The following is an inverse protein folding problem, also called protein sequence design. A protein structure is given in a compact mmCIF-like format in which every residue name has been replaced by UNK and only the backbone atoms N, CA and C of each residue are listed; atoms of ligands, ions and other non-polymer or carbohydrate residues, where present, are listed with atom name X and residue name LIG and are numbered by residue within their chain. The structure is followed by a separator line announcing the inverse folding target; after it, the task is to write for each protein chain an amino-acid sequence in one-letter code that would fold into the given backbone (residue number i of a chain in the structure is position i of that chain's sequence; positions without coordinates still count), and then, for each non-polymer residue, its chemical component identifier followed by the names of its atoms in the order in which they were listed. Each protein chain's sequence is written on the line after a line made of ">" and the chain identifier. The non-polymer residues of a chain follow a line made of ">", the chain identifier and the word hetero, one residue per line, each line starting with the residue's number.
data_IF_760814229582
#
_entry.id   IF_760814229582
#
_cell.length_a   1.000
_cell.length_b   1.000
_cell.length_c   1.000
_cell.angle_alpha   90.00
_cell.angle_beta   90.00
_cell.angle_gamma   90.00
#
_symmetry.space_group_name_H-M   'P 1'
#
loop_
_entity.id
_entity.type
_entity.pdbx_description
1 polymer ?
#
# COMPACT_ATOMS: atom_id res chain seq x y z
N UNK A 1 37.12 -31.05 32.82
CA UNK A 1 37.64 -30.06 32.26
C UNK A 1 37.47 -30.07 30.65
N UNK A 2 37.87 -31.52 29.62
CA UNK A 2 37.13 -31.26 28.69
C UNK A 2 35.93 -31.90 28.03
N UNK A 3 35.15 -32.21 29.07
CA UNK A 3 33.74 -32.60 29.01
C UNK A 3 32.97 -31.20 29.02
N UNK A 4 33.30 -31.09 30.52
CA UNK A 4 32.28 -29.18 30.69
C UNK A 4 32.68 -28.40 29.47
N UNK A 5 33.59 -28.25 29.22
CA UNK A 5 33.88 -26.63 27.78
C UNK A 5 33.05 -27.42 26.87
N UNK A 6 32.84 -29.06 26.32
CA UNK A 6 32.17 -29.33 25.32
C UNK A 6 30.73 -29.00 25.55
N UNK A 7 30.41 -29.40 26.48
CA UNK A 7 28.76 -29.47 27.14
C UNK A 7 28.74 -27.70 27.32
N UNK A 8 29.70 -26.70 27.69
CA UNK A 8 29.24 -25.28 27.74
C UNK A 8 28.83 -24.56 26.00
N UNK A 9 29.74 -25.53 24.91
CA UNK A 9 29.68 -24.99 23.58
C UNK A 9 28.86 -25.62 23.05
N UNK A 10 28.14 -26.85 23.42
CA UNK A 10 26.49 -27.08 22.77
C UNK A 10 25.78 -26.26 23.35
N UNK A 11 25.57 -25.83 24.99
CA UNK A 11 24.09 -25.17 25.39
C UNK A 11 24.05 -23.62 24.86
N UNK A 12 25.95 -23.06 24.27
CA UNK A 12 25.98 -22.10 23.72
C UNK A 12 25.46 -22.21 22.06
N UNK A 13 25.34 -22.82 21.44
CA UNK A 13 24.95 -23.33 19.78
C UNK A 13 23.81 -23.26 19.88
N UNK A 14 23.00 -24.05 20.99
CA UNK A 14 22.01 -24.50 21.06
C UNK A 14 20.95 -23.11 21.46
N UNK A 15 21.49 -22.01 22.28
CA UNK A 15 21.00 -20.66 22.61
C UNK A 15 21.21 -20.09 21.30
N UNK A 16 22.19 -19.76 20.61
CA UNK A 16 22.32 -18.90 19.65
C UNK A 16 21.21 -19.35 18.21
N UNK A 17 21.18 -20.97 18.16
CA UNK A 17 19.90 -21.52 17.22
C UNK A 17 18.48 -20.56 17.45
N UNK A 18 18.37 -20.56 19.22
CA UNK A 18 16.78 -20.44 19.64
C UNK A 18 16.87 -18.98 19.19
N UNK A 19 18.38 -17.96 19.66
CA UNK A 19 18.21 -16.54 19.09
C UNK A 19 17.48 -15.87 18.14
N UNK A 20 18.03 -17.00 17.17
CA UNK A 20 17.64 -16.64 15.56
C UNK A 20 16.49 -17.39 15.02
N UNK A 21 16.50 -18.77 14.89
CA UNK A 21 15.03 -19.00 15.04
C UNK A 21 14.00 -19.50 16.58
N UNK A 22 14.00 -19.01 17.19
CA UNK A 22 12.64 -18.72 17.82
C UNK A 22 11.70 -18.07 18.33
N UNK A 23 10.59 -17.96 18.75
CA UNK A 23 9.64 -16.96 18.57
C UNK A 23 10.09 -15.67 18.82
N UNK A 24 10.19 -14.50 17.84
CA UNK A 24 10.23 -12.98 18.60
C UNK A 24 11.63 -13.18 18.43
N UNK A 25 12.27 -14.32 17.61
CA UNK A 25 13.96 -14.30 17.27
C UNK A 25 14.44 -13.28 16.10
N UNK A 26 15.45 -13.04 15.78
CA UNK A 26 16.13 -12.06 14.18
C UNK A 26 15.13 -12.55 13.45
N UNK A 27 15.34 -13.54 12.86
CA UNK A 27 14.14 -13.70 11.61
C UNK A 27 12.84 -12.81 11.86
N UNK A 28 12.16 -12.94 12.74
CA UNK A 28 11.07 -12.37 12.70
C UNK A 28 10.89 -11.14 12.83
N UNK A 29 11.95 -10.15 13.41
CA UNK A 29 12.57 -9.29 13.52
C UNK A 29 12.71 -8.70 12.11
N UNK A 30 13.00 -9.36 11.60
CA UNK A 30 13.92 -8.93 10.14
C UNK A 30 12.48 -8.65 9.14
N UNK A 31 11.71 -10.04 9.49
CA UNK A 31 10.11 -10.12 8.77
C UNK A 31 9.30 -8.81 9.02
N UNK A 32 9.02 -8.60 10.38
CA UNK A 32 8.49 -7.19 11.25
C UNK A 32 8.90 -6.15 9.93
N UNK A 33 10.16 -5.95 10.33
CA UNK A 33 10.82 -4.81 9.70
C UNK A 33 10.72 -4.61 8.19
N UNK A 34 10.39 -5.57 7.83
CA UNK A 34 10.53 -5.37 5.80
C UNK A 34 9.00 -5.41 5.71
N UNK A 35 7.65 -6.17 6.27
CA UNK A 35 6.36 -5.65 6.48
C UNK A 35 6.04 -4.33 7.09
N UNK A 36 6.56 -3.52 7.93
CA UNK A 36 6.55 -2.57 7.70
C UNK A 36 6.73 -1.11 6.70
N UNK A 37 7.92 -1.58 6.14
CA UNK A 37 8.67 -0.71 5.07
C UNK A 37 7.56 -0.98 4.42
N UNK A 38 6.77 -2.17 3.92
CA UNK A 38 6.23 -2.09 2.94
C UNK A 38 4.50 -1.62 2.82
N UNK A 39 4.27 -1.92 4.34
CA UNK A 39 3.15 -1.00 4.89
C UNK A 39 3.58 0.60 4.65
N UNK A 40 4.28 0.84 5.16
CA UNK A 40 4.65 2.35 5.16
C UNK A 40 4.58 2.60 3.54
N UNK A 41 5.32 2.43 2.73
CA UNK A 41 5.50 2.69 0.84
C UNK A 41 4.23 2.52 0.31
N UNK A 42 3.24 1.34 0.57
CA UNK A 42 1.81 1.22 0.38
C UNK A 42 1.16 2.43 0.64
N UNK A 43 0.94 2.93 2.05
CA UNK A 43 0.14 3.99 2.84
C UNK A 43 0.78 5.24 1.85
N UNK A 44 1.70 5.44 1.59
CA UNK A 44 2.43 6.65 1.01
C UNK A 44 1.97 6.95 -0.63
N UNK A 45 1.62 5.63 -1.50
CA UNK A 45 1.04 5.88 -2.24
C UNK A 45 -0.48 5.87 -2.52
N UNK A 46 -0.76 5.69 -1.64
CA UNK A 46 -2.51 5.30 -1.05
C UNK A 46 -2.79 6.86 -0.92
N UNK A 47 -2.19 7.43 -0.44
CA UNK A 47 -2.69 9.28 0.38
C UNK A 47 -2.05 9.74 -1.29
N UNK A 48 -1.22 9.86 -1.98
CA UNK A 48 -0.92 10.32 -3.54
C UNK A 48 -2.07 9.82 -4.28
N UNK A 49 -2.39 9.08 -4.21
CA UNK A 49 -3.49 8.37 -5.21
C UNK A 49 -5.23 8.90 -4.65
N UNK A 50 -5.11 9.22 -3.00
CA UNK A 50 -6.46 10.04 -2.86
C UNK A 50 -6.33 11.12 -3.36
N UNK A 51 -5.01 12.10 -2.86
CA UNK A 51 -4.76 13.61 -3.32
C UNK A 51 -5.24 13.91 -4.99
N UNK A 52 -4.62 12.77 -5.75
CA UNK A 52 -4.97 12.71 -7.27
C UNK A 52 -6.27 12.82 -7.45
N UNK A 53 -7.39 11.25 -6.67
CA UNK A 53 -8.58 11.62 -7.16
C UNK A 53 -9.37 12.44 -6.50
N UNK A 54 -9.23 12.90 -5.30
CA UNK A 54 -9.97 14.21 -4.60
C UNK A 54 -9.59 15.75 -5.57
N UNK A 55 -8.96 15.68 -6.05
CA UNK A 55 -8.44 17.32 -7.17
C UNK A 55 -9.54 16.77 -8.62
N UNK A 56 -9.64 15.61 -8.49
CA UNK A 56 -10.19 15.20 -10.09
C UNK A 56 -11.69 14.83 -9.76
N UNK A 57 -12.13 15.02 -8.69
CA UNK A 57 -13.55 14.70 -8.22
C UNK A 57 -13.83 16.39 -7.84
N UNK A 58 -12.89 17.31 -7.43
CA UNK A 58 -13.22 18.48 -7.33
C UNK A 58 -13.16 18.82 -9.00
N UNK A 59 -12.77 19.13 -9.99
CA UNK A 59 -12.60 19.57 -11.27
C UNK A 59 -13.72 18.99 -12.15
N UNK A 60 -13.87 17.58 -11.33
CA UNK A 60 -15.18 17.27 -12.64
C UNK A 60 -16.88 18.11 -12.09
N UNK A 61 -16.74 18.18 -10.23
CA UNK A 61 -17.68 19.33 -9.77
C UNK A 61 -17.90 20.36 -10.42
N UNK A 62 -16.51 21.02 -10.44
CA UNK A 62 -16.06 22.36 -10.47
C UNK A 62 -15.98 23.09 -11.69
N UNK A 63 -15.48 22.38 -12.32
CA UNK A 63 -14.79 22.79 -13.55
C UNK A 63 -16.00 21.91 -14.76
N UNK A 64 -16.79 23.02 -15.40
CA UNK A 64 -17.41 22.77 -16.66
C UNK A 64 -16.95 22.05 -17.66
N UNK A 65 -15.84 22.75 -17.94
CA UNK A 65 -14.68 22.27 -19.46
C UNK A 65 -14.46 20.93 -19.47
N UNK A 66 -13.43 20.80 -17.70
CA UNK A 66 -13.02 19.31 -17.92
C UNK A 66 -14.24 18.29 -17.98
N UNK A 67 -15.30 18.37 -16.92
CA UNK A 67 -16.42 17.82 -16.92
C UNK A 67 -16.47 17.58 -18.63
N UNK A 68 -16.63 18.53 -19.58
CA UNK A 68 -16.88 17.91 -20.86
C UNK A 68 -16.09 17.08 -21.78
N UNK A 69 -14.60 17.68 -21.20
CA UNK A 69 -13.96 16.97 -21.77
C UNK A 69 -13.73 15.55 -21.28
N UNK A 70 -13.80 14.98 -20.20
CA UNK A 70 -14.10 13.87 -19.29
C UNK A 70 -15.27 13.27 -20.33
N UNK A 71 -16.35 14.08 -20.63
CA UNK A 71 -18.12 13.27 -21.17
C UNK A 71 -16.95 12.57 -22.46
N UNK A 72 -16.63 13.61 -23.23
CA UNK A 72 -16.44 13.53 -25.13
C UNK A 72 -15.09 12.30 -24.61
N UNK A 73 -14.30 12.27 -23.91
CA UNK A 73 -12.93 10.91 -23.76
C UNK A 73 -13.95 9.68 -23.63
N UNK A 74 -14.66 9.46 -22.92
CA UNK A 74 -15.90 7.86 -22.10
C UNK A 74 -16.85 7.68 -23.23
N UNK A 75 -17.29 8.95 -23.82
CA UNK A 75 -18.37 8.55 -24.37
C UNK A 75 -18.12 8.60 -26.13
N UNK A 76 -16.47 8.51 -26.62
CA UNK A 76 -16.38 8.55 -28.02
C UNK A 76 -16.81 9.22 -29.00
N UNK A 77 -17.51 10.63 -28.43
CA UNK A 77 -18.64 11.38 -29.08
C UNK A 77 -18.05 12.79 -29.17
N UNK A 78 -17.87 13.28 -30.75
CA UNK A 78 -18.00 14.72 -30.62
C UNK A 78 -18.87 15.21 -31.22
N UNK A 79 -19.64 16.59 -30.76
CA UNK A 79 -20.87 17.24 -31.83
C UNK A 79 -21.70 16.82 -32.42
N UNK A 80 -23.08 17.47 -32.53
CA UNK A 80 -23.58 18.42 -32.07
C UNK A 80 -25.04 18.97 -31.37
N UNK A 81 -25.54 17.76 -31.16
CA UNK A 81 -26.99 17.78 -30.65
C UNK A 81 -27.52 17.20 -29.04
N UNK A 82 -26.42 17.00 -28.34
CA UNK A 82 -26.71 15.82 -27.00
C UNK A 82 -27.18 16.72 -25.93
N UNK A 83 -27.99 17.12 -24.95
CA UNK A 83 -28.33 17.21 -23.66
C UNK A 83 -27.89 15.99 -22.89
N UNK A 84 -26.99 16.31 -22.01
CA UNK A 84 -26.34 15.28 -20.37
C UNK A 84 -27.43 15.25 -19.57
N UNK A 85 -28.68 14.80 -19.64
CA UNK A 85 -29.61 14.63 -18.20
C UNK A 85 -29.33 13.44 -17.03
N UNK A 86 -28.38 13.73 -15.89
CA UNK A 86 -27.99 13.08 -15.28
C UNK A 86 -29.70 12.81 -14.33
N UNK A 87 -30.93 12.23 -14.44
CA UNK A 87 -31.83 12.14 -13.59
C UNK A 87 -31.38 11.17 -12.37
N UNK A 88 -31.34 11.77 -11.35
CA UNK A 88 -31.74 11.17 -10.17
C UNK A 88 -32.89 10.41 -9.62
N UNK A 89 -33.24 9.14 -9.69
CA UNK A 89 -34.22 8.60 -9.31
C UNK A 89 -34.49 8.34 -7.73
N UNK A 90 -35.24 8.69 -7.11
CA UNK A 90 -35.91 9.27 -5.58
C UNK A 90 -34.78 8.40 -4.58
#
# INVERSE_FOLDING_TARGET
>A
MKKEILALIIIFIISLIWLIFGKNGYLDFYRLKQTQKEIYQKNQQLIKENEILKRRIDRLKNDPVYLKAVIREVMGLTEEDEIMLFIKNP
#
